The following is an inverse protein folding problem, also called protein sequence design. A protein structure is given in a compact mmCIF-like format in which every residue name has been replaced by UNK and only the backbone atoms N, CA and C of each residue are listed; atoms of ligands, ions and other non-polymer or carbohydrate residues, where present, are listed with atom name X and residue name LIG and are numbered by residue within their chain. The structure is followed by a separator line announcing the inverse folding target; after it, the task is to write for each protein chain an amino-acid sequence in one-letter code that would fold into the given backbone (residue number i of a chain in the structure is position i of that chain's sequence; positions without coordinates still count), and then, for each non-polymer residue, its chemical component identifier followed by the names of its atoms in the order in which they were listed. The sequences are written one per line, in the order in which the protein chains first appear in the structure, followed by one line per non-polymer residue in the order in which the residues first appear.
data_IF_883896736048
#
_entry.id   IF_883896736048
#
_cell.length_a   1.000
_cell.length_b   1.000
_cell.length_c   1.000
_cell.angle_alpha   90.00
_cell.angle_beta   90.00
_cell.angle_gamma   90.00
#
_symmetry.space_group_name_H-M   'P 1'
#
loop_
_entity.id
_entity.type
_entity.pdbx_description
1 polymer ?
#
# COMPACT_ATOMS: atom_id res chain seq x y z
N UNK A 1 -0.54 8.23 -20.73
CA UNK A 1 -1.02 8.47 -18.95
C UNK A 1 -1.77 7.47 -18.80
N UNK A 2 -1.11 7.02 -17.28
CA UNK A 2 -1.67 6.26 -16.33
C UNK A 2 -2.63 6.75 -15.78
N UNK A 3 -3.43 5.61 -15.44
CA UNK A 3 -4.71 5.54 -14.90
C UNK A 3 -4.20 4.57 -13.27
N UNK A 4 -3.80 5.13 -12.07
CA UNK A 4 -3.51 4.44 -11.55
C UNK A 4 -4.52 4.00 -10.59
N UNK A 5 -4.45 3.52 -9.37
CA UNK A 5 -4.88 2.54 -8.51
C UNK A 5 -4.51 2.50 -6.72
N UNK A 6 -5.13 2.54 -6.03
CA UNK A 6 -4.89 1.82 -4.63
C UNK A 6 -6.27 1.34 -4.35
N UNK A 7 -6.20 0.85 -3.26
CA UNK A 7 -7.41 0.06 -2.21
C UNK A 7 -7.22 0.59 -1.18
N UNK A 8 -7.69 1.47 -0.56
CA UNK A 8 -8.33 2.32 0.47
C UNK A 8 -9.44 1.77 1.51
N UNK A 9 -8.90 1.51 2.93
CA UNK A 9 -9.76 1.41 3.77
C UNK A 9 -10.59 2.84 4.37
N UNK A 10 -11.45 3.34 4.28
CA UNK A 10 -11.90 4.37 5.03
C UNK A 10 -12.19 4.83 6.12
N UNK A 11 -13.01 3.84 6.63
CA UNK A 11 -12.63 3.89 7.65
C UNK A 11 -11.62 3.51 9.07
N UNK A 12 -11.12 2.83 8.38
CA UNK A 12 -9.82 2.72 8.93
C UNK A 12 -8.50 4.30 8.78
N UNK A 13 -8.86 4.89 7.93
CA UNK A 13 -7.53 6.06 7.10
C UNK A 13 -6.31 5.13 6.72
N UNK A 14 -6.10 4.18 6.33
CA UNK A 14 -5.00 2.59 5.56
C UNK A 14 -5.51 2.67 4.03
N UNK A 15 -3.95 2.68 3.34
CA UNK A 15 -4.39 2.15 2.01
C UNK A 15 -3.33 1.15 1.67
N UNK A 16 -3.37 0.29 0.65
CA UNK A 16 -2.73 -0.77 0.15
C UNK A 16 -1.95 -0.35 -1.54
N UNK A 17 -0.63 0.20 -1.45
CA UNK A 17 -0.40 -0.14 -3.31
C UNK A 17 0.58 -0.75 -3.36
N UNK A 18 -0.54 -0.41 -4.69
CA UNK A 18 -0.31 -2.11 -5.43
C UNK A 18 1.10 -2.67 -5.92
N UNK A 19 2.04 -1.36 -6.03
CA UNK A 19 3.45 -1.31 -6.89
C UNK A 19 4.17 -1.64 -5.93
N UNK A 20 4.01 -1.36 -4.72
CA UNK A 20 4.91 -1.77 -3.02
C UNK A 20 4.33 -3.23 -2.94
N UNK A 21 3.47 -3.92 -3.54
CA UNK A 21 3.25 -5.05 -3.69
C UNK A 21 3.08 -6.17 -5.08
N UNK A 22 4.25 -5.40 -5.65
CA UNK A 22 4.54 -6.46 -7.02
C UNK A 22 3.37 -6.32 -8.31
N UNK A 23 2.64 -5.61 -8.20
CA UNK A 23 1.65 -5.10 -9.26
C UNK A 23 2.22 -3.97 -9.56
N UNK A 24 1.59 -3.88 -11.35
CA UNK A 24 1.20 -2.68 -11.58
C UNK A 24 0.55 -1.77 -11.43
N UNK A 25 0.11 -0.34 -10.96
CA UNK A 25 -0.84 0.62 -10.36
C UNK A 25 -2.03 0.74 -11.34
N UNK A 26 -1.93 0.15 -12.58
CA UNK A 26 -3.18 -0.17 -13.38
C UNK A 26 -4.43 -1.01 -13.09
N UNK A 27 -5.69 -0.72 -12.87
CA UNK A 27 -6.54 -1.45 -12.83
C UNK A 27 -6.51 -2.95 -13.46
N UNK A 28 -6.04 -2.80 -14.57
CA UNK A 28 -5.85 -4.01 -15.29
C UNK A 28 -4.70 -5.06 -15.11
N UNK A 29 -3.92 -4.39 -14.86
CA UNK A 29 -2.54 -4.82 -13.55
C UNK A 29 -2.95 -5.42 -12.11
N UNK A 30 -3.55 -4.79 -11.21
CA UNK A 30 -3.94 -5.23 -10.16
C UNK A 30 -4.45 -6.74 -10.15
N UNK A 31 -5.65 -5.94 -11.22
CA UNK A 31 -6.67 -7.44 -11.78
C UNK A 31 -6.05 -8.63 -11.91
N UNK A 32 -4.91 -8.49 -12.27
CA UNK A 32 -3.95 -10.01 -12.53
C UNK A 32 -3.33 -10.60 -11.84
N UNK A 33 -2.95 -9.25 -10.58
CA UNK A 33 -1.42 -9.46 -9.74
C UNK A 33 -1.96 -10.65 -8.53
N UNK A 34 -1.47 -11.52 -8.55
CA UNK A 34 -1.19 -12.72 -7.44
C UNK A 34 -1.04 -11.77 -5.47
N UNK A 35 -0.01 -11.57 -5.73
CA UNK A 35 0.52 -10.53 -4.41
C UNK A 35 -0.47 -10.02 -3.93
N UNK A 36 -1.01 -8.90 -4.41
CA UNK A 36 -1.84 -7.60 -4.30
C UNK A 36 -3.40 -8.86 -3.78
N UNK A 37 -4.01 -9.38 -4.72
CA UNK A 37 -4.92 -9.56 -4.17
C UNK A 37 -4.80 -11.15 -3.00
N UNK A 38 -3.75 -11.41 -3.31
CA UNK A 38 -3.68 -12.29 -1.56
C UNK A 38 -3.87 -10.99 -0.41
N UNK A 39 -2.75 -10.37 -0.50
CA UNK A 39 -2.84 -9.42 0.61
C UNK A 39 -4.18 -9.11 0.75
N UNK A 40 -4.64 -8.18 -0.28
CA UNK A 40 -6.23 -7.68 0.09
C UNK A 40 -7.31 -8.88 0.59
N UNK A 41 -7.29 -9.25 0.33
CA UNK A 41 -8.29 -10.88 0.30
C UNK A 41 -7.60 -10.98 1.85
N UNK A 42 -6.57 -11.37 2.66
CA UNK A 42 -6.28 -11.55 3.69
C UNK A 42 -6.52 -10.59 4.18
N UNK A 43 -6.80 -9.19 4.13
CA UNK A 43 -7.20 -8.01 4.69
C UNK A 43 -8.54 -7.91 4.97
N UNK A 44 -9.29 -8.17 4.05
CA UNK A 44 -10.84 -8.22 4.36
C UNK A 44 -11.14 -9.90 5.00
N UNK A 45 -10.92 -10.65 5.03
CA UNK A 45 -11.01 -11.74 5.24
C UNK A 45 -11.74 -11.77 7.19
N UNK A 46 -12.80 -12.58 7.71
CA UNK A 46 -12.15 -12.59 8.86
C UNK A 46 -11.77 -13.52 9.89
N UNK A 47 -10.79 -14.10 8.72
CA UNK A 47 -9.63 -15.37 9.13
C UNK A 47 -10.31 -16.54 9.84
N UNK A 48 -9.91 -17.85 9.32
CA UNK A 48 -10.16 -19.08 9.27
C UNK A 48 -8.69 -19.34 9.95
N UNK A 49 -9.23 -20.81 10.06
CA UNK A 49 -7.64 -22.10 10.44
C UNK A 49 -6.71 -22.04 9.16
N UNK A 50 -7.11 -21.34 7.89
CA UNK A 50 -6.64 -21.62 6.64
C UNK A 50 -5.54 -20.78 6.55
N UNK A 51 -5.40 -19.34 7.15
CA UNK A 51 -4.29 -18.37 7.50
C UNK A 51 -3.57 -18.38 8.80
N UNK A 52 -2.30 -18.11 9.01
CA UNK A 52 -1.79 -17.96 10.36
C UNK A 52 -2.54 -16.78 11.03
N UNK A 53 -2.31 -16.82 12.19
CA UNK A 53 -2.89 -15.93 13.10
C UNK A 53 -1.97 -14.85 13.05
N UNK A 54 -2.45 -13.98 11.78
CA UNK A 54 -1.01 -12.58 12.35
C UNK A 54 -2.23 -11.04 11.97
N UNK A 55 -1.92 -10.13 12.77
CA UNK A 55 -2.56 -9.07 12.63
C UNK A 55 -3.19 -8.12 11.75
N UNK A 56 -2.71 -8.82 9.97
CA UNK A 56 -3.18 -8.51 8.92
C UNK A 56 -4.27 -9.18 8.22
N UNK A 57 -4.31 -10.29 8.69
CA UNK A 57 -5.72 -11.21 8.60
C UNK A 57 -7.11 -10.17 9.07
N UNK A 58 -7.82 -10.05 8.28
CA UNK A 58 -9.08 -9.41 9.18
C UNK A 58 -8.83 -7.69 9.32
N UNK A 59 -7.61 -7.50 9.15
CA UNK A 59 -7.28 -5.87 8.54
C UNK A 59 -8.54 -5.07 8.53
N UNK A 60 -9.19 -5.02 7.38
CA UNK A 60 -10.44 -4.23 7.02
C UNK A 60 -11.54 -5.04 6.99
N UNK A 61 -11.68 -6.50 7.33
CA UNK A 61 -13.22 -6.93 7.80
C UNK A 61 -14.04 -5.94 8.29
N UNK A 62 -15.06 -5.43 7.68
CA UNK A 62 -16.19 -4.56 7.79
C UNK A 62 -15.86 -3.17 7.81
N UNK A 63 -15.11 -2.89 7.23
CA UNK A 63 -14.44 -1.71 7.07
C UNK A 63 -14.97 -0.90 5.51
N UNK A 64 -15.05 0.02 5.26
CA UNK A 64 -15.82 0.61 4.14
C UNK A 64 -14.64 0.69 3.40
N UNK A 65 -14.03 0.07 1.90
CA UNK A 65 -13.20 -0.41 1.32
C UNK A 65 -13.55 -0.04 -0.12
N UNK A 66 -12.64 0.80 -1.01
CA UNK A 66 -12.74 1.95 -2.13
C UNK A 66 -11.47 1.01 -2.67
N UNK A 67 -11.50 1.07 -4.25
CA UNK A 67 -10.37 0.93 -5.20
C UNK A 67 -10.72 3.12 -5.42
N UNK A 68 -8.96 3.40 -5.50
CA UNK A 68 -9.45 4.94 -5.52
C UNK A 68 -8.48 5.08 -6.60
N UNK A 69 -8.79 5.70 -7.69
CA UNK A 69 -7.89 6.07 -9.03
C UNK A 69 -7.30 7.46 -8.78
N UNK A 70 -6.66 7.49 -9.39
CA UNK A 70 -5.55 9.25 -10.13
C UNK A 70 -6.74 9.85 -10.34
N UNK A 71 -7.75 9.48 -11.58
CA UNK A 71 -8.15 10.33 -12.04
C UNK A 71 -9.79 10.60 -11.39
N UNK A 72 -9.74 10.24 -10.10
CA UNK A 72 -10.96 10.13 -9.52
C UNK A 72 -11.15 11.71 -8.70
N UNK A 73 -11.23 12.70 -9.74
CA UNK A 73 -10.90 14.17 -9.23
C UNK A 73 -12.39 14.53 -8.42
N UNK A 74 -12.15 15.79 -7.47
CA UNK A 74 -13.45 16.03 -6.39
C UNK A 74 -15.09 16.22 -7.41
N UNK A 75 -14.41 16.93 -8.24
CA UNK A 75 -16.07 16.76 -9.46
C UNK A 75 -16.24 15.44 -9.68
N UNK A 76 -15.72 14.39 -10.34
CA UNK A 76 -15.77 13.10 -10.54
C UNK A 76 -16.85 12.11 -8.60
N UNK A 77 -15.87 12.48 -8.16
CA UNK A 77 -16.65 12.47 -6.93
C UNK A 77 -17.84 12.71 -6.15
N UNK A 78 -18.07 14.13 -6.37
CA UNK A 78 -18.87 14.48 -6.16
C UNK A 78 -20.36 14.15 -7.49
N UNK A 79 -19.76 14.06 -8.12
CA UNK A 79 -21.25 13.31 -9.11
C UNK A 79 -21.31 12.33 -8.57
N UNK A 80 -20.33 11.28 -8.42
CA UNK A 80 -20.97 10.00 -7.74
C UNK A 80 -21.78 9.78 -6.65
N UNK A 81 -21.05 10.39 -5.64
CA UNK A 81 -22.14 11.19 -4.46
C UNK A 81 -23.32 11.76 -5.00
N UNK A 82 -23.82 12.63 -5.91
CA UNK A 82 -25.77 12.92 -5.88
C UNK A 82 -25.85 11.91 -7.07
N UNK A 83 -25.22 11.17 -7.75
CA UNK A 83 -25.76 9.76 -8.86
C UNK A 83 -25.83 8.49 -7.55
N UNK A 84 -26.18 9.06 -6.07
CA UNK A 84 -26.34 7.55 -4.72
C UNK A 84 -24.95 6.44 -5.49
N UNK A 85 -23.81 5.99 -6.20
CA UNK A 85 -23.03 5.89 -6.75
C UNK A 85 -22.36 5.42 -5.71
N UNK A 86 -21.58 6.44 -4.81
CA UNK A 86 -20.87 6.49 -3.41
C UNK A 86 -21.31 7.21 -2.83
N UNK A 87 -21.27 6.55 -1.41
CA UNK A 87 -21.35 7.17 -0.19
C UNK A 87 -20.34 7.48 0.32
N UNK A 88 -19.57 8.29 1.33
CA UNK A 88 -18.34 8.53 1.64
C UNK A 88 -18.85 9.08 3.23
N UNK A 89 -18.08 8.93 4.35
CA UNK A 89 -18.06 9.16 5.78
C UNK A 89 -18.39 10.92 5.47
N UNK A 90 -18.96 11.69 6.63
CA UNK A 90 -18.88 12.81 6.20
C UNK A 90 -17.68 13.95 6.25
N UNK A 91 -16.61 13.44 6.98
CA UNK A 91 -15.61 13.85 7.18
C UNK A 91 -14.69 13.41 6.36
N UNK A 92 -14.13 12.79 5.06
CA UNK A 92 -14.14 12.18 3.77
C UNK A 92 -14.61 13.33 3.37
N UNK A 93 -15.41 13.92 3.48
CA UNK A 93 -15.92 15.55 2.58
C UNK A 93 -15.30 16.28 2.87
N UNK A 94 -15.24 16.87 3.98
CA UNK A 94 -15.19 17.70 5.13
C UNK A 94 -13.17 18.20 4.55
N UNK A 95 -12.55 17.21 4.42
CA UNK A 95 -11.37 17.26 4.22
C UNK A 95 -11.25 17.24 3.24
N UNK A 96 -11.70 16.34 2.17
CA UNK A 96 -11.25 16.63 0.58
C UNK A 96 -11.83 17.79 0.42
N UNK A 97 -12.62 18.54 0.53
CA UNK A 97 -13.07 19.68 0.16
C UNK A 97 -11.87 21.23 0.59
N UNK A 98 -11.17 20.68 1.81
CA UNK A 98 -9.66 21.60 2.72
C UNK A 98 -8.39 20.85 1.48
N UNK A 99 -8.48 20.09 0.89
CA UNK A 99 -7.15 19.18 0.08
C UNK A 99 -6.90 20.55 -1.17
N UNK A 100 -6.41 21.31 -1.09
CA UNK A 100 -5.94 21.97 -2.22
C UNK A 100 -4.87 21.47 -2.74
N UNK A 101 -3.86 21.03 -2.56
CA UNK A 101 -2.45 20.46 -2.68
C UNK A 101 -2.96 18.69 -3.20
N UNK A 102 -2.94 18.81 -4.31
CA UNK A 102 -2.90 18.07 -5.54
C UNK A 102 -1.15 17.50 -5.62
N UNK A 103 -0.99 16.34 -5.82
CA UNK A 103 0.12 15.92 -6.11
C UNK A 103 0.65 16.00 -7.26
N UNK A 104 -0.19 16.39 -8.16
CA UNK A 104 0.19 16.57 -9.81
C UNK A 104 -0.60 17.98 -10.35
N UNK A 105 -1.25 18.83 -9.04
CA UNK A 105 -1.95 19.88 -9.48
C UNK A 105 -3.58 19.85 -9.68
N UNK A 106 -3.69 18.59 -9.90
CA UNK A 106 -5.62 18.61 -9.70
C UNK A 106 -5.68 17.46 -8.31
N UNK A 107 -6.78 17.82 -7.67
CA UNK A 107 -6.71 17.89 -5.99
C UNK A 107 -8.32 16.52 -6.99
N UNK A 108 -7.45 15.28 -6.48
CA UNK A 108 -8.14 13.63 -6.19
C UNK A 108 -8.35 13.34 -5.28
N UNK A 109 -8.73 12.45 -5.36
CA UNK A 109 -9.53 11.60 -4.08
C UNK A 109 -8.10 10.46 -4.16
N UNK A 110 -7.18 9.99 -5.14
CA UNK A 110 -6.44 9.41 -4.56
C UNK A 110 -5.27 10.48 -4.06
N UNK A 111 -5.19 11.63 -4.09
CA UNK A 111 -4.14 12.07 -3.61
C UNK A 111 -3.93 12.23 -2.50
N UNK A 112 -5.66 12.50 -2.01
CA UNK A 112 -6.04 12.40 -0.70
C UNK A 112 -5.72 11.29 0.42
N UNK A 113 -5.83 10.51 0.23
CA UNK A 113 -5.56 8.78 0.43
C UNK A 113 -4.47 9.09 0.44
N UNK A 114 -3.50 8.89 -0.29
CA UNK A 114 -2.19 8.83 -0.17
C UNK A 114 -1.39 9.92 1.08
N UNK A 115 -1.99 10.98 0.75
CA UNK A 115 -1.30 11.75 1.52
C UNK A 115 -1.60 11.88 3.40
N UNK A 116 -2.93 11.33 3.40
CA UNK A 116 -3.68 11.38 4.34
C UNK A 116 -3.63 10.08 5.18
N UNK A 117 -3.65 9.12 4.48
CA UNK A 117 -3.68 7.50 5.05
C UNK A 117 -2.61 7.31 4.95
N UNK A 118 -2.29 6.15 6.41
CA UNK A 118 -1.15 5.17 6.69
C UNK A 118 -1.51 4.14 5.76
N UNK A 119 0.07 3.84 4.88
CA UNK A 119 0.52 3.22 3.98
C UNK A 119 0.19 1.55 4.65
N UNK A 120 0.01 0.52 4.55
CA UNK A 120 -0.23 -0.57 5.22
C UNK A 120 0.61 -1.55 4.21
N UNK A 121 1.14 -1.62 3.31
CA UNK A 121 2.04 -2.25 2.04
C UNK A 121 3.38 -3.27 2.53
N UNK A 122 3.87 -2.85 3.76
CA UNK A 122 4.72 -2.93 4.43
C UNK A 122 4.84 -3.94 5.22
N UNK A 123 3.29 -3.83 5.97
CA UNK A 123 2.58 -5.34 7.29
C UNK A 123 2.05 -6.04 6.16
N UNK A 124 1.91 -5.97 4.63
CA UNK A 124 0.88 -6.92 4.16
C UNK A 124 2.20 -8.03 3.26
N UNK A 125 3.34 -7.10 3.28
CA UNK A 125 4.99 -7.97 2.73
C UNK A 125 5.63 -9.04 4.04
N UNK A 126 5.17 -8.34 5.35
CA UNK A 126 5.57 -8.99 6.52
C UNK A 126 4.69 -10.36 6.30
N UNK A 127 2.73 -9.87 6.21
CA UNK A 127 1.80 -11.12 6.47
C UNK A 127 2.67 -12.51 4.84
N UNK A 128 2.86 -11.32 3.74
CA UNK A 128 2.77 -12.65 2.57
C UNK A 128 4.29 -13.21 3.01
N UNK A 129 5.49 -12.77 3.62
CA UNK A 129 6.14 -13.88 4.21
C UNK A 129 6.36 -14.46 5.40
N UNK A 130 4.89 -14.30 5.80
CA UNK A 130 4.83 -15.51 7.28
C UNK A 130 4.03 -16.71 6.57
N UNK A 131 3.29 -16.44 5.49
CA UNK A 131 2.66 -17.72 4.50
C UNK A 131 3.07 -17.97 3.63
N UNK A 132 3.95 -17.46 2.48
CA UNK A 132 4.35 -18.06 1.66
C UNK A 132 6.36 -17.07 1.83
N UNK A 133 7.02 -18.38 2.05
CA UNK A 133 8.55 -17.43 2.86
C UNK A 133 9.10 -17.06 1.47
N UNK A 134 9.23 -18.19 0.41
CA UNK A 134 9.87 -17.31 -0.71
C UNK A 134 9.29 -16.38 -1.44
N UNK A 135 8.03 -16.74 -1.44
CA UNK A 135 7.59 -15.31 -2.63
C UNK A 135 7.11 -14.48 -1.88
N UNK A 136 7.05 -13.92 -0.41
CA UNK A 136 7.58 -13.35 0.25
C UNK A 136 8.83 -12.34 0.40
N UNK A 137 9.65 -13.09 0.17
CA UNK A 137 11.25 -12.75 0.35
C UNK A 137 11.40 -12.09 -0.95
N UNK A 138 11.03 -12.46 -1.94
CA UNK A 138 11.44 -11.97 -3.70
C UNK A 138 10.35 -10.58 -3.28
N UNK A 139 9.77 -10.70 -2.73
CA UNK A 139 9.08 -9.21 -2.83
C UNK A 139 9.11 -7.76 -1.89
N UNK A 140 9.96 -8.91 -0.81
CA UNK A 140 10.88 -8.08 -0.01
C UNK A 140 11.93 -7.51 -0.70
N UNK A 141 12.75 -8.61 -1.39
CA UNK A 141 13.97 -7.97 -2.20
C UNK A 141 13.63 -6.96 -3.44
N UNK A 142 12.36 -6.89 -3.91
CA UNK A 142 11.88 -6.01 -4.69
C UNK A 142 11.64 -4.59 -4.12
N UNK A 143 10.82 -4.71 -2.84
CA UNK A 143 10.68 -3.31 -2.03
C UNK A 143 11.52 -2.84 -1.90
N UNK A 144 12.93 -3.16 -1.56
CA UNK A 144 14.60 -2.82 -0.95
C UNK A 144 14.66 -2.32 -2.41
N UNK A 145 15.05 -2.78 -3.18
CA UNK A 145 15.56 -2.61 -4.63
C UNK A 145 14.98 -1.54 -5.09
N UNK A 146 13.52 -1.24 -4.77
CA UNK A 146 12.67 -0.01 -5.64
C UNK A 146 13.27 1.52 -4.45
N UNK A 147 13.72 1.08 -3.59
CA UNK A 147 14.27 2.64 -2.96
C UNK A 147 15.12 2.98 -3.65
N UNK A 148 15.86 2.40 -4.42
CA UNK A 148 17.10 3.08 -4.87
C UNK A 148 16.73 3.58 -6.22
N UNK A 149 15.58 3.68 -6.85
CA UNK A 149 14.62 4.19 -7.70
C UNK A 149 13.61 5.21 -7.30
N UNK A 150 13.61 5.58 -6.15
CA UNK A 150 12.65 6.56 -5.33
C UNK A 150 11.78 6.07 -5.45
N UNK A 151 10.65 5.02 -5.63
CA UNK A 151 9.65 4.39 -5.41
C UNK A 151 9.07 4.08 -3.63
N UNK A 152 10.36 4.14 -3.01
CA UNK A 152 10.34 3.92 -1.47
C UNK A 152 10.66 4.44 -0.83
N UNK A 153 10.28 5.16 0.17
CA UNK A 153 10.97 5.90 1.53
C UNK A 153 11.52 5.27 2.56
N UNK A 154 12.97 5.96 3.00
CA UNK A 154 13.87 5.02 3.94
C UNK A 154 13.18 4.58 5.16
N UNK A 155 11.85 5.30 5.43
CA UNK A 155 11.17 4.47 6.82
C UNK A 155 10.49 3.60 6.08
N UNK A 156 9.89 3.33 5.31
CA UNK A 156 9.01 1.80 5.27
C UNK A 156 10.40 0.97 4.73
N UNK A 157 11.50 1.21 3.95
CA UNK A 157 12.32 -0.06 4.57
C UNK A 157 12.69 -0.28 5.51
N UNK A 158 13.12 0.56 6.46
CA UNK A 158 13.15 0.56 7.65
C UNK A 158 12.21 -0.44 8.70
N UNK A 159 10.89 -0.03 8.71
CA UNK A 159 9.86 -0.44 9.22
C UNK A 159 10.11 -2.10 9.10
N UNK A 160 9.91 -2.68 7.49
CA UNK A 160 9.94 -3.72 7.28
C UNK A 160 11.14 -4.31 7.71
N UNK A 161 12.56 -4.24 7.78
CA UNK A 161 13.59 -4.43 8.32
C UNK A 161 13.56 -4.78 10.10
N UNK A 162 12.31 -3.79 11.01
CA UNK A 162 12.28 -4.45 11.80
C UNK A 162 11.87 -6.36 12.15
N UNK A 163 11.31 -6.70 11.33
CA UNK A 163 11.27 -7.96 11.21
C UNK A 163 12.43 -8.77 11.39
N UNK A 164 12.78 -9.12 12.21
CA UNK A 164 13.92 -9.83 11.87
C UNK A 164 14.64 -11.39 11.46
N UNK A 165 13.11 -12.08 11.03
CA UNK A 165 13.51 -12.93 9.97
C UNK A 165 13.13 -12.84 8.65
N UNK A 166 12.74 -11.73 8.32
CA UNK A 166 12.92 -11.22 6.84
C UNK A 166 14.25 -10.05 6.62
N UNK A 167 14.53 -9.68 7.64
CA UNK A 167 15.64 -8.87 8.00
C UNK A 167 17.08 -9.85 7.70
N UNK A 168 17.20 -11.16 8.41
CA UNK A 168 18.28 -12.18 7.79
C UNK A 168 18.12 -12.45 6.78
N UNK A 169 17.12 -12.87 6.43
CA UNK A 169 16.80 -13.60 4.71
C UNK A 169 17.20 -12.88 3.92
N UNK A 170 16.88 -11.25 3.97
CA UNK A 170 17.21 -10.36 3.15
C UNK A 170 18.73 -10.02 3.26
N UNK A 171 19.39 -10.11 4.13
CA UNK A 171 20.77 -10.35 4.32
C UNK A 171 21.31 -10.98 3.87
N UNK A 172 21.03 -12.76 3.73
CA UNK A 172 21.42 -13.83 2.90
C UNK A 172 21.52 -13.59 1.56
N UNK A 173 20.54 -13.16 1.40
CA UNK A 173 20.35 -13.08 -0.62
C UNK A 173 21.00 -11.90 -0.94
N UNK A 174 20.94 -10.65 0.14
CA UNK A 174 21.42 -9.02 -1.36
C UNK A 174 22.77 -9.09 -0.18
N UNK A 175 22.96 -9.72 0.71
CA UNK A 175 24.37 -9.62 0.93
C UNK A 175 25.30 -7.82 1.37
N UNK A 176 25.90 -7.75 -0.02
CA UNK A 176 26.76 -6.04 0.04
C UNK A 176 25.12 -5.29 0.02
N UNK A 177 24.62 -5.60 -1.39
CA UNK A 177 23.82 -4.41 -1.91
C UNK A 177 22.58 -4.13 -0.59
N UNK A 178 22.56 -4.66 -0.09
CA UNK A 178 21.47 -4.11 1.59
C UNK A 178 22.28 -3.09 2.02
N UNK A 179 23.68 -4.08 2.40
CA UNK A 179 24.27 -3.14 3.57
C UNK A 179 24.80 -1.52 2.47
N UNK A 180 25.00 -1.47 1.53
CA UNK A 180 25.00 -0.06 0.42
C UNK A 180 23.66 0.62 0.56
N UNK A 181 22.76 -0.06 0.49
CA UNK A 181 20.87 0.77 0.40
C UNK A 181 20.95 1.41 1.80
N UNK A 182 21.15 0.38 2.81
CA UNK A 182 21.28 0.96 4.28
C UNK A 182 22.05 1.63 4.97
N UNK A 183 23.61 2.10 4.07
CA UNK A 183 24.35 3.37 4.22
C UNK A 183 24.07 4.50 3.48
N UNK A 184 23.24 4.17 2.65
CA UNK A 184 22.41 5.43 2.11
C UNK A 184 21.22 6.15 2.44
N UNK A 185 20.17 4.98 3.22
CA UNK A 185 19.50 6.08 3.78
C UNK A 185 20.29 6.54 5.67
N UNK A 186 20.99 5.81 5.81
CA UNK A 186 21.89 7.02 6.95
C UNK A 186 22.23 7.91 6.45
N UNK A 187 22.63 7.95 5.78
CA UNK A 187 23.57 9.27 5.11
C UNK A 187 22.38 10.68 4.98
N UNK A 188 20.96 9.86 4.31
CA UNK A 188 20.02 10.72 3.92
C UNK A 188 19.43 11.16 5.46
N UNK A 189 19.74 10.96 6.44
CA UNK A 189 19.09 11.11 7.96
C UNK A 189 20.17 12.10 8.38
N UNK A 190 21.39 12.49 8.45
CA UNK A 190 22.17 13.20 8.51
C UNK A 190 21.99 14.70 8.29
#
# INVERSE_FOLDING_TARGET
MGQYYVAANISKREFLDPHRLGSGSKLVEMFYSEWFSRALLAALALGDWTLPDHPFVGRWAGGQVILVGDYMTSDYVSRLISEGRLSLPSWVLEELDKDDDALDGIPSFYSFVKKNFKDVSVEAIKFLYRVCPEEGLTLAMRFVADYKMGFVDPKSVLELLKDKDIAKALQQEMGGELKKILSRIKRSHR
#
